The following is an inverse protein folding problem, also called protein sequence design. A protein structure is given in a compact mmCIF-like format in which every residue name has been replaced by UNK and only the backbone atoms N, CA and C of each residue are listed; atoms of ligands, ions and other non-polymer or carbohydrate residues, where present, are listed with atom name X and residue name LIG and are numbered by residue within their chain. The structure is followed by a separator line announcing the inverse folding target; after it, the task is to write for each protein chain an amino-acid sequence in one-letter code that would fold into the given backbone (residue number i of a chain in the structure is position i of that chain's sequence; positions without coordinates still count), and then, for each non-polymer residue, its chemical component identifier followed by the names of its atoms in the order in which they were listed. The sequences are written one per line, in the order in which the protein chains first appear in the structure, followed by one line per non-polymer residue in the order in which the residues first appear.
data_IF_040835465880
#
_entry.id   IF_040835465880
#
_cell.length_a   1.000
_cell.length_b   1.000
_cell.length_c   1.000
_cell.angle_alpha   90.00
_cell.angle_beta   90.00
_cell.angle_gamma   90.00
#
_symmetry.space_group_name_H-M   'P 1'
#
loop_
_entity.id
_entity.type
_entity.pdbx_description
1 polymer ?
#
# COMPACT_ATOMS: atom_id res chain seq x y z
N UNK A 1 -5.92 0.35 -7.65
CA UNK A 1 -5.23 -0.31 -7.04
C UNK A 1 -4.16 -1.41 -7.47
N UNK A 2 -4.67 -2.28 -8.63
CA UNK A 2 -3.44 -2.83 -9.67
C UNK A 2 -2.52 -1.89 -9.94
N UNK A 3 -2.43 -1.10 -10.19
CA UNK A 3 -1.23 -0.04 -10.52
C UNK A 3 -0.18 0.51 -9.42
N UNK A 4 -0.58 0.43 -8.52
CA UNK A 4 0.12 0.65 -7.10
C UNK A 4 1.27 -1.49 -6.98
N UNK A 5 0.40 -2.17 -7.11
CA UNK A 5 0.67 -3.20 -7.17
C UNK A 5 1.90 -3.59 -7.75
N UNK A 6 1.57 -2.83 -9.20
CA UNK A 6 2.55 -3.32 -10.66
C UNK A 6 3.81 -2.27 -10.61
N UNK A 7 3.92 -1.63 -9.38
CA UNK A 7 4.75 -0.21 -9.53
C UNK A 7 6.09 -1.02 -8.48
N UNK A 8 5.30 -1.62 -7.50
CA UNK A 8 6.31 -2.45 -5.83
C UNK A 8 6.60 -3.52 -6.63
N UNK A 9 5.95 -4.64 -7.16
CA UNK A 9 6.38 -5.86 -7.32
C UNK A 9 6.73 -6.22 -9.23
N UNK A 10 6.57 -4.62 -9.72
CA UNK A 10 6.85 -5.25 -11.02
C UNK A 10 5.77 -6.13 -12.10
N UNK A 11 5.91 -6.14 -13.62
CA UNK A 11 5.72 -7.03 -14.12
C UNK A 11 6.15 -7.90 -14.68
N UNK A 12 6.15 -9.28 -14.45
CA UNK A 12 7.24 -10.51 -15.24
C UNK A 12 8.44 -10.79 -14.15
N UNK A 13 9.23 -11.02 -15.19
CA UNK A 13 10.67 -11.41 -14.38
C UNK A 13 11.48 -10.49 -14.55
N UNK A 14 11.12 -8.94 -14.73
CA UNK A 14 11.97 -7.99 -14.58
C UNK A 14 12.19 -7.53 -12.65
N UNK A 15 13.25 -6.74 -12.49
CA UNK A 15 13.77 -6.46 -10.75
C UNK A 15 12.56 -5.45 -10.66
N UNK A 16 12.10 -5.27 -9.45
CA UNK A 16 11.32 -4.31 -9.30
C UNK A 16 11.33 -3.80 -7.87
N UNK A 17 10.86 -2.91 -7.40
CA UNK A 17 10.91 -2.71 -5.73
C UNK A 17 10.99 -3.16 -5.05
N UNK A 18 10.39 -4.06 -4.32
CA UNK A 18 10.37 -5.06 -3.67
C UNK A 18 11.20 -5.91 -3.78
N UNK A 19 11.93 -6.30 -5.12
CA UNK A 19 13.14 -7.07 -5.45
C UNK A 19 14.40 -6.28 -4.40
N UNK A 20 14.36 -4.88 -4.84
CA UNK A 20 16.00 -4.03 -4.26
C UNK A 20 15.08 -4.12 -2.37
N UNK A 21 13.97 -3.92 -1.94
CA UNK A 21 14.21 -3.94 -0.71
C UNK A 21 14.48 -5.05 -0.58
N UNK A 22 14.15 -6.33 -0.32
CA UNK A 22 14.60 -7.61 -0.33
C UNK A 22 16.50 -7.40 -0.39
N UNK A 23 16.72 -6.82 -1.30
CA UNK A 23 18.49 -7.35 -1.68
C UNK A 23 19.05 -5.99 -0.27
N UNK A 24 18.55 -5.00 -0.03
CA UNK A 24 18.78 -4.43 1.30
C UNK A 24 19.19 -4.67 2.29
N UNK A 25 17.83 -5.70 2.61
CA UNK A 25 17.33 -6.29 3.49
C UNK A 25 16.30 -5.49 4.90
N UNK A 26 15.60 -4.69 3.97
CA UNK A 26 14.49 -3.78 4.22
C UNK A 26 13.52 -4.99 5.46
N UNK A 27 13.56 -4.45 6.59
CA UNK A 27 12.55 -5.31 7.41
C UNK A 27 11.16 -4.34 8.57
N UNK A 28 10.54 -4.83 9.15
CA UNK A 28 9.52 -4.28 10.13
C UNK A 28 8.86 -4.89 11.14
N UNK A 29 9.41 -5.06 12.36
CA UNK A 29 8.59 -5.80 13.54
C UNK A 29 9.71 -7.24 13.00
N UNK A 30 11.00 -7.39 12.34
CA UNK A 30 11.70 -8.78 11.99
C UNK A 30 11.06 -9.60 11.04
N UNK A 31 10.10 -9.62 10.00
CA UNK A 31 9.46 -9.59 9.07
C UNK A 31 9.90 -8.58 7.35
N UNK A 32 10.11 -9.40 6.63
CA UNK A 32 10.86 -8.76 5.62
C UNK A 32 9.92 -7.46 4.86
N UNK A 33 10.09 -6.66 4.91
CA UNK A 33 9.20 -5.19 4.54
C UNK A 33 8.87 -5.56 3.51
N UNK A 34 8.94 -5.98 1.95
CA UNK A 34 8.44 -6.50 1.27
C UNK A 34 7.40 -7.80 1.02
N UNK A 35 7.56 -8.30 2.17
CA UNK A 35 5.72 -9.71 2.48
C UNK A 35 5.24 -8.62 3.48
N UNK A 36 5.18 -7.88 4.09
CA UNK A 36 4.64 -6.81 5.04
C UNK A 36 3.52 -5.90 4.29
N UNK A 37 4.24 -5.22 3.25
CA UNK A 37 3.40 -4.63 2.44
C UNK A 37 2.70 -5.18 1.41
N UNK A 38 3.20 -6.98 0.53
CA UNK A 38 2.44 -7.08 -0.20
C UNK A 38 0.65 -8.02 0.22
N UNK A 39 1.04 -7.98 1.62
CA UNK A 39 0.21 -8.23 2.44
C UNK A 39 -1.03 -7.35 2.98
N UNK A 40 -0.30 -6.24 3.34
CA UNK A 40 -1.37 -5.08 3.37
C UNK A 40 -1.89 -4.30 1.75
N UNK A 41 -1.21 -4.69 0.87
CA UNK A 41 -2.48 -4.75 -0.20
C UNK A 41 -3.45 -5.71 -0.76
N UNK A 42 -2.69 -6.93 -0.25
CA UNK A 42 -4.14 -7.91 -0.41
C UNK A 42 -5.19 -7.91 0.89
N UNK A 43 -4.96 -7.16 1.73
CA UNK A 43 -5.93 -6.80 2.77
C UNK A 43 -7.12 -5.63 2.08
N UNK A 44 -6.21 -4.54 1.22
CA UNK A 44 -6.91 -3.87 0.47
C UNK A 44 -8.12 -3.94 -0.36
N UNK A 45 -7.39 -5.45 -1.34
CA UNK A 45 -8.19 -6.09 -2.13
C UNK A 45 -9.56 -6.95 -1.07
N UNK A 46 -8.97 -7.50 0.09
CA UNK A 46 -10.15 -8.17 0.34
C UNK A 46 -10.95 -7.29 0.79
N UNK A 47 -10.64 -5.94 1.07
CA UNK A 47 -12.02 -5.00 2.23
C UNK A 47 -12.67 -4.98 0.92
N UNK A 48 -12.06 -4.18 -0.22
CA UNK A 48 -12.49 -3.84 -1.39
C UNK A 48 -14.06 -5.12 -2.09
N UNK A 49 -13.42 -6.41 -2.25
CA UNK A 49 -14.13 -7.34 -2.32
C UNK A 49 -15.19 -7.82 -2.11
N UNK A 50 -15.16 -7.39 -0.54
CA UNK A 50 -16.37 -7.17 0.62
C UNK A 50 -17.21 -6.39 0.20
N UNK A 51 -16.98 -5.56 -0.55
CA UNK A 51 -18.33 -4.67 -0.66
C UNK A 51 -18.99 -4.83 -2.11
N UNK A 52 -20.03 -5.48 -1.93
CA UNK A 52 -20.48 -6.23 -3.22
C UNK A 52 -21.68 -4.88 -3.76
N UNK A 53 -21.88 -4.40 -2.92
CA UNK A 53 -22.59 -3.28 -3.48
C UNK A 53 -22.35 -1.73 -4.35
N UNK A 54 -22.89 -0.78 -4.90
CA UNK A 54 -22.23 0.12 -4.73
C UNK A 54 -21.97 1.08 -3.99
N UNK A 55 -20.56 1.39 -4.29
CA UNK A 55 -20.15 1.45 -3.08
C UNK A 55 -21.13 3.14 -2.41
N UNK A 56 -21.83 4.12 -3.19
CA UNK A 56 -22.42 5.28 -2.55
C UNK A 56 -24.20 4.50 -1.53
N UNK A 57 -24.08 2.84 -2.15
CA UNK A 57 -25.42 2.29 -0.84
C UNK A 57 -24.55 1.88 0.37
N UNK A 58 -23.30 1.00 0.05
CA UNK A 58 -22.32 0.85 1.07
C UNK A 58 -22.24 1.73 2.18
N UNK A 59 -21.79 2.63 1.62
CA UNK A 59 -21.62 3.90 2.90
C UNK A 59 -22.84 3.74 4.27
N UNK A 60 -24.29 3.78 3.41
CA UNK A 60 -25.40 3.82 4.18
C UNK A 60 -25.58 2.17 4.51
N UNK A 61 -25.50 1.12 4.16
CA UNK A 61 -26.08 0.21 4.28
C UNK A 61 -24.71 -0.74 5.16
N UNK A 62 -23.55 -0.70 4.82
CA UNK A 62 -22.54 -1.31 5.40
C UNK A 62 -21.22 -0.55 5.50
N UNK A 63 -21.38 0.31 6.83
CA UNK A 63 -20.75 1.34 6.96
C UNK A 63 -19.29 0.89 7.54
N UNK A 64 -19.48 0.15 8.10
CA UNK A 64 -18.30 -0.61 8.67
C UNK A 64 -17.29 -1.85 7.65
N UNK A 65 -18.00 -2.06 6.83
CA UNK A 65 -16.95 -2.43 5.56
C UNK A 65 -16.57 -1.27 4.68
N UNK A 66 -17.08 -0.23 4.97
CA UNK A 66 -16.50 1.20 4.26
C UNK A 66 -14.97 1.57 5.10
N UNK A 67 -15.66 1.80 6.45
CA UNK A 67 -14.78 1.97 7.40
C UNK A 67 -13.35 0.86 7.29
N UNK A 68 -13.82 0.20 6.80
CA UNK A 68 -12.60 -1.61 6.76
C UNK A 68 -11.54 -0.88 5.49
N UNK A 69 -12.12 -0.90 4.76
CA UNK A 69 -11.50 -0.34 3.42
C UNK A 69 -10.90 0.76 3.63
N UNK A 70 -11.23 1.99 4.17
CA UNK A 70 -10.58 2.99 4.50
C UNK A 70 -9.14 2.87 5.79
N UNK A 71 -9.53 2.14 6.56
CA UNK A 71 -8.58 1.93 7.36
C UNK A 71 -7.26 1.14 6.42
N UNK A 72 -7.44 -0.20 6.35
CA UNK A 72 -6.59 -0.39 5.18
C UNK A 72 -5.93 0.24 4.03
N UNK A 73 -6.40 0.95 3.79
CA UNK A 73 -6.27 2.22 2.33
C UNK A 73 -4.78 2.91 3.10
N UNK A 74 -5.36 3.39 4.55
CA UNK A 74 -4.18 4.36 5.20
C UNK A 74 -3.16 3.63 6.24
N UNK A 75 -3.64 2.73 6.02
CA UNK A 75 -2.21 1.78 6.47
C UNK A 75 -1.11 1.49 5.86
N UNK A 76 -1.81 1.11 4.49
CA UNK A 76 -1.04 1.28 3.32
C UNK A 76 -0.52 2.46 3.01
N UNK A 77 -1.16 3.74 2.75
CA UNK A 77 -0.53 4.81 2.96
C UNK A 77 0.74 4.75 4.19
N UNK A 78 0.51 4.64 5.10
CA UNK A 78 1.62 5.23 6.28
C UNK A 78 2.90 4.25 5.78
N UNK A 79 2.27 2.60 5.31
CA UNK A 79 3.80 1.61 4.58
C UNK A 79 4.52 2.08 3.79
N UNK A 80 3.86 2.92 2.59
CA UNK A 80 4.56 3.48 1.78
C UNK A 80 5.10 4.84 2.10
N UNK A 81 4.67 5.72 2.70
CA UNK A 81 5.25 7.20 2.64
C UNK A 81 6.02 6.86 3.79
N UNK A 82 5.58 6.43 4.57
CA UNK A 82 6.98 6.39 5.88
C UNK A 82 8.11 5.52 6.03
N UNK A 83 7.61 4.10 6.21
CA UNK A 83 8.32 2.60 6.57
C UNK A 83 8.70 2.40 5.59
N UNK A 84 8.53 2.86 3.98
CA UNK A 84 9.51 2.57 3.10
C UNK A 84 10.33 3.43 2.84
N UNK A 85 9.87 4.57 3.20
CA UNK A 85 10.85 5.86 2.81
C UNK A 85 12.27 5.54 3.72
N UNK A 86 11.93 5.41 5.17
CA UNK A 86 12.83 5.11 5.88
C UNK A 86 14.27 4.08 5.70
N UNK A 87 13.20 3.00 4.86
CA UNK A 87 13.78 1.46 4.93
C UNK A 87 15.05 2.06 3.66
N UNK A 88 14.72 2.45 2.67
CA UNK A 88 14.97 2.93 1.36
C UNK A 88 15.90 3.93 1.92
N UNK A 89 16.06 4.70 3.09
CA UNK A 89 16.99 5.88 3.32
C UNK A 89 16.92 6.86 2.60
N UNK A 90 15.42 7.10 1.96
CA UNK A 90 14.97 8.32 1.09
C UNK A 90 14.30 9.23 1.87
N UNK A 91 14.67 10.44 1.79
CA UNK A 91 13.67 11.40 2.64
C UNK A 91 12.76 12.18 1.52
N UNK A 92 11.44 11.25 1.82
CA UNK A 92 10.45 12.21 1.19
C UNK A 92 10.43 13.73 1.63
N UNK A 93 10.56 14.91 0.65
CA UNK A 93 9.99 15.86 0.60
C UNK A 93 8.70 16.69 -0.13
N UNK A 94 8.17 16.99 0.50
CA UNK A 94 6.51 17.43 0.27
C UNK A 94 6.74 19.12 -0.18
N UNK A 95 7.54 18.96 -1.18
CA UNK A 95 8.04 20.11 -1.64
C UNK A 95 6.41 20.75 -2.40
N UNK A 96 5.43 21.18 -1.99
CA UNK A 96 4.70 22.08 -2.64
C UNK A 96 5.15 23.28 -3.36
N UNK A 97 6.26 22.89 -4.30
CA UNK A 97 6.58 23.98 -5.25
C UNK A 97 5.82 24.11 -6.68
N UNK A 98 5.28 23.52 -7.32
CA UNK A 98 4.52 23.55 -8.77
C UNK A 98 3.79 24.92 -8.64
N UNK A 99 3.39 25.48 -7.28
CA UNK A 99 3.50 26.57 -7.66
C UNK A 99 2.26 26.97 -8.86
N UNK A 100 0.79 26.17 -8.77
CA UNK A 100 -0.57 25.56 -9.30
C UNK A 100 -1.66 25.55 -8.56
#
# INVERSE_FOLDING_TARGET
METVREIIYGHGDAPSLADYMDFIGAELNGERFSEVLAAQIEAVFEALDAIDEPFAQAIVENPDAVLTLYTEMRDLLALTKTDMANQLGITITFGDSDGD
#
